data_IF_074691736059
#
_entry.id   IF_074691736059
#
_cell.length_a   1.000
_cell.length_b   1.000
_cell.length_c   1.000
_cell.angle_alpha   90.00
_cell.angle_beta   90.00
_cell.angle_gamma   90.00
#
_symmetry.space_group_name_H-M   'P 1'
#
loop_
_entity.id
_entity.type
_entity.pdbx_description
1 polymer ?
#
# COMPACT_ATOMS: atom_id res chain seq x y z
N UNK A 1 -0.16 21.48 1.88
CA UNK A 1 -0.04 19.61 1.91
C UNK A 1 -0.73 18.97 1.88
N UNK A 2 -1.81 19.03 1.37
CA UNK A 2 -3.56 17.92 0.46
C UNK A 2 -2.50 17.76 -0.71
N UNK A 3 -2.97 19.54 -1.27
CA UNK A 3 -2.79 19.49 -2.97
C UNK A 3 -1.54 18.97 -3.43
N UNK A 4 -0.05 19.39 -3.02
CA UNK A 4 1.03 18.51 -2.98
C UNK A 4 1.14 16.49 -2.84
N UNK A 5 0.01 16.18 -1.71
CA UNK A 5 -0.09 14.88 -1.45
C UNK A 5 -0.77 14.41 -2.67
N UNK A 6 -2.19 14.88 -2.92
CA UNK A 6 -2.78 14.67 -4.21
C UNK A 6 -2.10 14.36 -5.26
N UNK A 7 -1.24 15.38 -5.75
CA UNK A 7 -0.47 15.99 -7.27
C UNK A 7 0.92 14.77 -6.91
N UNK A 8 1.10 13.94 -5.68
CA UNK A 8 1.82 13.32 -5.62
C UNK A 8 1.04 11.69 -6.33
N UNK A 9 0.10 11.23 -5.71
CA UNK A 9 -0.64 10.35 -6.06
C UNK A 9 -1.19 10.25 -7.19
N UNK A 10 -1.88 11.20 -7.84
CA UNK A 10 -2.04 11.27 -9.74
C UNK A 10 -1.06 10.88 -10.40
N UNK A 11 0.26 11.25 -9.87
CA UNK A 11 1.60 10.91 -10.54
C UNK A 11 2.38 9.92 -10.27
N UNK A 12 1.63 9.04 -9.58
CA UNK A 12 2.10 7.72 -8.82
C UNK A 12 1.84 6.93 -10.09
N UNK A 13 2.27 5.83 -10.51
CA UNK A 13 2.04 4.35 -11.54
C UNK A 13 1.44 3.08 -10.28
N UNK A 14 0.75 2.36 -11.13
CA UNK A 14 0.48 1.32 -10.52
C UNK A 14 -0.51 1.30 -8.88
N UNK A 15 -1.64 2.70 -9.14
CA UNK A 15 -2.53 2.53 -8.07
C UNK A 15 -3.98 2.37 -8.52
N UNK A 16 -4.64 1.52 -8.00
CA UNK A 16 -5.15 0.86 -8.54
C UNK A 16 -6.61 1.43 -8.46
N UNK A 17 -7.71 1.18 -9.50
CA UNK A 17 -9.03 1.73 -9.44
C UNK A 17 -9.72 1.81 -8.47
N UNK A 18 -10.52 2.56 -7.99
CA UNK A 18 -11.25 2.79 -6.85
C UNK A 18 -12.27 1.84 -6.55
N UNK A 19 -13.07 0.78 -7.40
CA UNK A 19 -13.99 -0.14 -7.48
C UNK A 19 -13.00 -1.50 -7.90
N UNK A 20 -11.61 -1.37 -8.17
CA UNK A 20 -10.59 -2.87 -7.90
C UNK A 20 -10.52 -3.60 -6.51
N UNK A 21 -10.47 -4.81 -6.48
CA UNK A 21 -10.67 -5.34 -5.52
C UNK A 21 -8.65 -5.70 -5.67
N UNK A 22 -8.29 -5.49 -4.06
CA UNK A 22 -6.57 -5.99 -3.80
C UNK A 22 -6.78 -6.62 -2.48
N UNK A 23 -6.28 -7.77 -2.84
CA UNK A 23 -5.83 -9.24 -2.27
C UNK A 23 -4.06 -9.73 -1.71
N UNK A 24 -4.01 -9.89 -0.47
CA UNK A 24 -3.12 -10.81 -0.16
C UNK A 24 -3.50 -11.70 0.77
N UNK A 25 -3.23 -12.83 0.04
CA UNK A 25 -3.82 -14.22 1.66
C UNK A 25 -5.13 -14.30 1.45
N UNK A 26 -6.17 -13.91 2.59
CA UNK A 26 -7.22 -13.53 3.12
C UNK A 26 -7.87 -12.49 3.11
N UNK A 27 -6.66 -11.56 3.10
CA UNK A 27 -7.02 -9.98 3.05
C UNK A 27 -7.06 -9.50 2.24
N UNK A 28 -8.61 -8.58 1.88
CA UNK A 28 -8.93 -7.78 0.96
C UNK A 28 -9.48 -6.84 1.51
N UNK A 29 -9.42 -5.93 0.23
CA UNK A 29 -9.56 -4.03 -0.17
C UNK A 29 -9.93 -3.77 -0.93
N UNK A 30 -10.81 -2.55 -0.97
CA UNK A 30 -11.10 -1.90 -2.30
C UNK A 30 -9.87 -0.90 -3.01
N UNK A 31 -9.63 -0.45 -3.77
CA UNK A 31 -8.80 0.65 -4.67
C UNK A 31 -8.84 2.11 -3.90
N UNK A 32 -9.84 2.15 -3.69
CA UNK A 32 -10.05 3.56 -2.80
C UNK A 32 -9.74 3.47 -1.96
N UNK A 33 -9.55 2.31 -0.21
CA UNK A 33 -8.77 2.30 0.45
C UNK A 33 -7.14 2.50 0.32
N UNK A 34 -6.94 1.72 -0.82
CA UNK A 34 -5.47 1.48 -1.08
C UNK A 34 -5.26 3.00 -1.89
N UNK A 35 -6.15 3.80 -2.37
CA UNK A 35 -5.52 5.55 -2.70
C UNK A 35 -5.46 6.41 -1.75
N UNK A 36 -6.37 5.97 -0.63
CA UNK A 36 -6.24 6.97 0.74
C UNK A 36 -5.11 6.70 1.12
N UNK A 37 -5.09 5.50 1.70
CA UNK A 37 -3.25 4.99 2.02
C UNK A 37 -2.05 6.00 1.59
N UNK A 38 -1.98 5.86 0.33
CA UNK A 38 -1.28 6.24 -0.28
C UNK A 38 -1.22 7.52 -0.31
N UNK A 39 -2.46 7.77 -0.50
CA UNK A 39 -2.33 9.82 -0.06
C UNK A 39 -2.29 9.71 1.23
N UNK A 40 -2.47 9.20 2.55
CA UNK A 40 -1.62 10.01 3.96
C UNK A 40 -0.27 9.31 3.64
N UNK A 41 0.32 8.41 3.06
CA UNK A 41 1.38 8.41 3.08
C UNK A 41 2.43 9.66 2.83
N UNK A 42 1.95 10.25 1.55
CA UNK A 42 2.07 11.37 1.06
C UNK A 42 2.23 12.79 1.65
N UNK A 43 1.09 12.79 2.71
CA UNK A 43 0.70 13.81 3.78
C UNK A 43 1.43 13.81 4.75
N UNK A 44 1.70 12.92 5.32
CA UNK A 44 2.71 12.50 6.57
C UNK A 44 3.95 12.45 6.29
N UNK A 45 4.74 11.81 4.98
CA UNK A 45 5.97 12.12 4.45
C UNK A 45 6.90 13.21 5.62
N UNK A 46 6.48 14.16 5.80
CA UNK A 46 7.10 15.16 6.40
C UNK A 46 6.94 14.91 8.27
N UNK A 47 5.75 14.74 8.30
CA UNK A 47 4.93 14.71 10.02
C UNK A 47 4.82 13.60 10.23
N UNK A 48 5.80 12.17 10.18
CA UNK A 48 4.71 10.86 10.64
C UNK A 48 4.36 11.21 11.93
N UNK A 49 2.26 10.05 11.75
CA UNK A 49 1.67 10.48 12.57
C UNK A 49 1.94 9.07 13.29
N UNK A 50 1.19 9.07 14.27
CA UNK A 50 1.40 7.68 15.45
C UNK A 50 1.57 7.81 16.87
N UNK A 51 0.80 7.10 17.88
CA UNK A 51 1.07 7.91 19.14
C UNK A 51 2.68 7.29 19.41
N UNK A 52 3.05 6.19 19.03
CA UNK A 52 3.85 4.89 19.98
C UNK A 52 5.27 5.43 18.19
N UNK A 53 6.23 6.23 19.28
CA UNK A 53 7.47 6.30 17.92
C UNK A 53 7.89 5.17 17.33
N UNK A 54 7.81 3.79 17.67
CA UNK A 54 8.07 2.71 16.64
C UNK A 54 6.87 1.87 15.34
N UNK A 55 5.40 3.03 15.67
CA UNK A 55 4.11 3.00 15.02
C UNK A 55 4.28 4.28 14.40
N UNK A 56 5.05 4.93 14.02
CA UNK A 56 5.19 6.37 13.59
C UNK A 56 4.96 6.01 11.81
N UNK A 57 3.83 6.56 11.10
CA UNK A 57 3.89 6.21 9.60
C UNK A 57 3.90 7.08 9.19
N UNK A 58 4.23 7.67 8.30
CA UNK A 58 4.70 6.16 7.27
C UNK A 58 6.24 6.05 7.73
N UNK A 59 6.39 4.94 7.58
CA UNK A 59 7.74 4.39 8.07
C UNK A 59 8.50 3.80 6.82
N UNK A 60 10.12 3.55 6.96
CA UNK A 60 10.55 2.89 5.80
C UNK A 60 9.97 1.53 5.70
N UNK A 61 9.67 1.38 4.74
CA UNK A 61 9.76 -0.43 4.11
C UNK A 61 10.81 -1.48 3.91
N UNK A 62 10.84 -2.39 4.97
CA UNK A 62 11.78 -3.45 5.13
C UNK A 62 11.58 -4.49 4.11
N UNK A 63 12.32 -4.50 3.07
CA UNK A 63 11.45 -5.51 1.85
C UNK A 63 12.66 -6.36 2.51
N UNK A 64 12.94 -7.70 3.43
CA UNK A 64 13.77 -8.19 3.73
C UNK A 64 13.47 -9.24 2.96
N UNK A 65 14.64 -10.50 2.22
CA UNK A 65 14.63 -11.78 1.45
C UNK A 65 13.51 -12.55 2.33
N UNK A 66 12.99 -13.40 2.02
CA UNK A 66 12.29 -14.19 2.82
C UNK A 66 13.39 -15.43 2.74
N UNK A 67 13.81 -16.11 4.25
CA UNK A 67 14.18 -17.13 4.51
C UNK A 67 14.46 -18.24 3.16
N UNK A 68 15.89 -18.65 3.48
CA UNK A 68 15.79 -19.64 1.96
C UNK A 68 15.19 -20.93 2.82
N UNK A 69 14.43 -20.94 4.30
CA UNK A 69 13.91 -22.58 4.11
C UNK A 69 12.54 -22.10 3.89
N UNK A 70 12.08 -20.72 3.09
CA UNK A 70 10.94 -20.38 3.58
C UNK A 70 10.38 -21.01 2.09
N UNK A 71 9.29 -22.01 1.60
CA UNK A 71 8.81 -22.02 0.40
C UNK A 71 8.80 -21.49 -0.88
N UNK A 72 8.42 -20.22 -0.22
CA UNK A 72 8.31 -19.05 -1.28
C UNK A 72 9.65 -17.76 -1.56
N UNK A 73 10.66 -18.93 -1.42
CA UNK A 73 12.73 -17.88 -0.82
C UNK A 73 12.50 -17.65 -2.57
N UNK A 74 12.02 -18.24 -3.52
CA UNK A 74 12.30 -18.14 -4.76
C UNK A 74 11.54 -16.71 -5.43
N UNK A 75 10.21 -16.13 -4.71
CA UNK A 75 9.45 -15.08 -4.64
C UNK A 75 10.40 -13.75 -4.19
N UNK A 76 11.06 -13.98 -3.52
CA UNK A 76 12.17 -12.75 -3.16
C UNK A 76 12.69 -12.05 -4.40
N UNK A 77 12.69 -12.93 -5.45
CA UNK A 77 13.79 -12.16 -6.49
C UNK A 77 13.03 -12.10 -7.48
N UNK A 78 11.28 -12.07 -7.58
CA UNK A 78 10.88 -11.35 -8.48
C UNK A 78 9.93 -10.22 -8.71
N UNK A 79 11.30 -9.50 -8.87
CA UNK A 79 11.28 -7.97 -9.02
C UNK A 79 11.25 -7.28 -7.33
N UNK A 80 12.03 -7.64 -6.50
CA UNK A 80 11.87 -6.73 -5.47
C UNK A 80 11.43 -5.23 -5.76
N UNK A 81 10.51 -4.84 -4.46
CA UNK A 81 9.83 -3.32 -3.95
C UNK A 81 11.12 -3.12 -3.72
N UNK A 82 11.87 -2.15 -4.12
CA UNK A 82 12.99 -1.36 -3.15
C UNK A 82 12.82 -0.72 -2.21
N UNK A 83 14.30 -1.17 -1.01
CA UNK A 83 14.19 -0.73 0.38
C UNK A 83 13.90 0.42 1.02
N UNK A 84 14.09 1.17 -0.07
CA UNK A 84 13.75 2.97 0.05
C UNK A 84 12.09 3.08 -0.05
N UNK A 85 11.18 2.32 -0.23
CA UNK A 85 9.92 2.59 -0.03
C UNK A 85 9.17 3.28 1.26
N UNK A 86 8.65 3.45 1.32
CA UNK A 86 7.73 4.02 2.59
C UNK A 86 6.62 3.40 2.88
N UNK A 87 6.21 2.62 3.65
CA UNK A 87 4.82 1.87 3.80
C UNK A 87 4.05 2.77 4.89
N UNK A 88 2.71 2.36 3.99
CA UNK A 88 1.25 3.02 5.20
C UNK A 88 0.59 1.79 5.28
N UNK A 89 -0.62 2.04 6.62
CA UNK A 89 -1.50 1.01 6.82
C UNK A 89 -2.97 1.11 5.78
N UNK A 90 -3.31 0.48 5.20
CA UNK A 90 -4.60 0.27 4.62
C UNK A 90 -5.43 -0.54 5.78
N UNK A 91 -6.46 0.64 6.04
CA UNK A 91 -7.83 1.01 6.55
C UNK A 91 -9.30 0.37 5.51
N UNK A 92 -9.48 -0.86 5.32
CA UNK A 92 -10.95 -1.24 4.86
C UNK A 92 -11.98 -0.20 5.32
N UNK A 93 -13.20 0.52 4.22
CA UNK A 93 -14.25 0.81 5.04
C UNK A 93 -14.22 2.25 5.86
N UNK A 94 -12.46 2.58 6.28
CA UNK A 94 -12.62 4.09 6.60
C UNK A 94 -12.49 5.15 5.82
N UNK A 95 -13.45 6.04 6.55
CA UNK A 95 -13.60 7.45 5.61
C UNK A 95 -12.25 8.06 5.52
N UNK A 96 -11.41 8.13 6.24
CA UNK A 96 -10.11 8.43 6.67
C UNK A 96 -8.57 8.14 6.70
N UNK A 97 -9.17 6.54 6.22
CA UNK A 97 -7.96 5.47 6.08
C UNK A 97 -7.51 5.82 7.70
N UNK A 98 -5.77 5.10 8.17
CA UNK A 98 -5.21 5.39 9.26
C UNK A 98 -4.98 6.68 9.53
N UNK A 99 -5.02 7.37 10.43
CA UNK A 99 -4.91 8.88 11.00
C UNK A 99 -3.91 8.59 12.28
N UNK A 100 -2.91 7.67 12.82
CA UNK A 100 -2.30 8.07 13.91
C UNK A 100 -2.82 7.01 14.88
N UNK A 101 -3.98 6.49 15.23
CA UNK A 101 -4.79 5.62 16.16
C UNK A 101 -5.09 4.27 15.48
N UNK A 102 -5.28 3.96 16.62
CA UNK A 102 -6.18 2.27 16.35
C UNK A 102 -5.23 0.85 16.08
N UNK A 103 -5.89 0.43 15.45
CA UNK A 103 -4.87 -0.91 14.79
C UNK A 103 -4.95 -0.43 13.33
N UNK A 104 -3.62 -1.21 12.91
CA UNK A 104 -3.02 -0.80 11.76
C UNK A 104 -4.01 -1.93 10.63
N UNK A 105 -4.10 -3.03 11.30
CA UNK A 105 -3.94 -4.40 9.79
C UNK A 105 -3.16 -5.05 9.65
N UNK A 106 -3.82 -6.17 8.46
CA UNK A 106 -2.37 -6.77 7.78
C UNK A 106 -1.79 -5.95 6.26
N UNK A 107 -2.94 -5.08 5.47
CA UNK A 107 -2.00 -4.54 4.43
C UNK A 107 -1.37 -3.42 4.65
N UNK A 108 -1.09 -2.94 3.70
CA UNK A 108 -0.13 -2.08 3.42
C UNK A 108 0.53 -1.59 2.40
N UNK A 109 0.09 -0.21 1.85
CA UNK A 109 0.57 0.42 0.72
C UNK A 109 2.17 0.82 0.54
N UNK A 110 3.04 0.19 -0.27
CA UNK A 110 4.29 0.97 -0.44
C UNK A 110 4.71 1.93 -1.47
N UNK A 111 4.71 2.91 -1.14
CA UNK A 111 5.23 4.18 -2.17
C UNK A 111 6.58 4.33 -2.07
N UNK A 112 7.19 4.30 -3.31
CA UNK A 112 8.55 4.27 -3.83
C UNK A 112 9.04 5.29 -5.63
N UNK A 113 10.43 4.99 -4.91
CA UNK A 113 10.92 6.24 -6.35
C UNK A 113 11.69 5.19 -7.14
N UNK A 114 11.64 4.43 -8.51
CA UNK A 114 12.41 3.69 -9.39
C UNK A 114 12.33 4.51 -10.85
N UNK A 115 13.19 4.63 -11.34
CA UNK A 115 14.04 5.60 -12.17
C UNK A 115 13.18 6.54 -12.61
N UNK A 116 13.42 7.50 -11.53
CA UNK A 116 12.61 9.02 -11.86
C UNK A 116 10.76 8.43 -11.39
N UNK A 117 10.48 7.60 -11.80
CA UNK A 117 8.71 7.43 -11.56
C UNK A 117 8.59 7.21 -10.00
N UNK A 118 7.53 7.73 -9.65
CA UNK A 118 6.50 7.20 -8.65
C UNK A 118 5.85 5.92 -8.81
N UNK A 119 6.45 5.07 -7.94
CA UNK A 119 5.24 3.76 -8.15
C UNK A 119 4.37 3.57 -6.16
N UNK A 120 3.79 2.50 -6.73
CA UNK A 120 2.94 2.07 -5.77
C UNK A 120 2.84 0.44 -6.03
N UNK A 121 3.25 -0.05 -4.59
CA UNK A 121 2.54 -1.32 -4.71
C UNK A 121 1.56 -1.44 -3.36
N UNK A 122 1.04 -2.69 -3.18
CA UNK A 122 0.30 -3.24 -2.28
C UNK A 122 0.96 -4.43 -1.37
N UNK A 123 1.33 -4.29 -0.50
CA UNK A 123 1.95 -5.92 0.28
C UNK A 123 0.86 -5.92 1.46
N UNK A 124 1.32 -7.38 1.81
CA UNK A 124 0.36 -7.63 3.06
C UNK A 124 0.99 -8.84 3.92
N UNK A 125 0.60 -9.30 5.25
CA UNK A 125 1.08 -10.31 5.69
C UNK A 125 -0.08 -11.59 5.09
N UNK A 126 0.27 -12.70 5.28
CA UNK A 126 -0.32 -13.88 4.74
C UNK A 126 0.13 -15.08 5.37
N UNK A 127 -0.40 -14.62 6.78
CA UNK A 127 0.18 -16.35 7.73
C UNK A 127 -0.64 -17.94 7.53
N UNK A 128 -1.51 -18.14 6.49
CA UNK A 128 -2.05 -19.42 5.78
C UNK A 128 -0.56 -19.80 4.58
N UNK A 129 0.21 -19.04 4.32
CA UNK A 129 1.82 -19.42 3.67
C UNK A 129 2.91 -19.99 4.35
N UNK A 130 2.67 -19.94 5.64
CA UNK A 130 3.69 -20.43 7.01
C UNK A 130 5.30 -19.05 6.66
N UNK A 131 6.11 -19.43 7.62
CA UNK A 131 6.86 -18.32 7.24
C UNK A 131 6.97 -17.60 8.32
N UNK A 132 8.08 -16.38 8.84
CA UNK A 132 8.07 -15.06 9.24
C UNK A 132 6.47 -14.28 9.58
N UNK A 133 6.17 -13.77 10.64
CA UNK A 133 5.04 -13.63 10.96
C UNK A 133 5.14 -11.52 9.90
N UNK A 134 6.62 -11.43 9.51
CA UNK A 134 6.77 -9.89 9.00
C UNK A 134 7.02 -9.95 7.52
N UNK A 135 7.13 -11.28 7.17
CA UNK A 135 6.71 -11.77 5.33
C UNK A 135 6.13 -10.65 4.79
N UNK A 136 5.89 -10.24 3.67
CA UNK A 136 5.36 -9.31 2.67
C UNK A 136 5.21 -10.03 1.52
N UNK A 137 3.65 -10.43 1.23
CA UNK A 137 3.77 -10.66 -0.06
C UNK A 137 2.62 -9.04 -0.68
N UNK A 138 2.88 -9.70 -2.03
CA UNK A 138 2.64 -8.41 -3.00
C UNK A 138 0.98 -8.75 -3.39
N UNK A 139 0.05 -7.86 -3.37
CA UNK A 139 -1.12 -8.34 -3.39
C UNK A 139 -1.39 -8.69 -5.25
N UNK A 140 -2.49 -9.60 -4.80
CA UNK A 140 -3.32 -9.56 -6.26
C UNK A 140 -4.55 -8.56 -6.78
N UNK A 141 -4.20 -7.67 -8.16
CA UNK A 141 -5.21 -7.03 -8.04
C UNK A 141 -6.21 -7.33 -9.35
N UNK A 142 -7.51 -7.73 -8.59
CA UNK A 142 -8.49 -7.82 -9.77
C UNK A 142 -9.23 -6.62 -10.03
N UNK A 143 -9.38 -6.02 -11.10
CA UNK A 143 -10.40 -5.18 -11.94
C UNK A 143 -11.65 -5.38 -11.19
N UNK A 144 -12.10 -4.08 -10.76
CA UNK A 144 -14.25 -3.80 -10.32
C UNK A 144 -14.77 -4.27 -11.56
N UNK A 145 -15.98 -4.25 -11.51
CA UNK A 145 -16.92 -4.36 -12.47
C UNK A 145 -16.83 -3.49 -13.30
N UNK A 146 -16.19 -2.92 -14.04
CA UNK A 146 -16.57 -1.70 -14.92
C UNK A 146 -18.06 -1.80 -15.05
N UNK A 147 -19.21 -1.50 -14.42
CA UNK A 147 -19.99 -0.98 -15.56
C UNK A 147 -19.19 0.20 -16.16
N UNK A 148 -19.52 0.27 -17.30
CA UNK A 148 -19.40 1.54 -18.92
C UNK A 148 -20.31 2.60 -17.97
N UNK A 149 -19.64 3.40 -17.07
CA UNK A 149 -19.31 4.31 -16.40
C UNK A 149 -18.49 5.86 -17.01
N UNK A 150 -18.99 6.05 -18.33
CA UNK A 150 -18.56 7.25 -18.85
C UNK A 150 -18.62 8.39 -18.00
N UNK A 151 -18.28 8.64 -16.85
CA UNK A 151 -18.22 9.75 -15.90
C UNK A 151 -16.72 10.53 -16.31
N UNK A 152 -16.76 11.08 -17.13
CA UNK A 152 -16.14 12.01 -18.00
C UNK A 152 -17.21 13.74 -16.46
N UNK A 153 -16.65 13.72 -15.83
CA UNK A 153 -16.93 15.16 -15.16
C UNK A 153 -16.57 14.72 -13.25
N UNK A 154 -16.22 15.45 -12.89
CA UNK A 154 -15.58 16.77 -12.32
C UNK A 154 -15.05 16.85 -11.35
N UNK A 155 -13.85 17.75 -11.15
CA UNK A 155 -13.46 18.46 -10.04
C UNK A 155 -12.52 19.48 -10.59
N UNK A 156 -12.81 20.47 -10.92
CA UNK A 156 -12.12 21.89 -10.30
C UNK A 156 -11.65 21.74 -8.84
#
# INVERSE_FOLDING_TARGET
>A
RFRAANDKLRKTEGVPGRKDTVSVGSHKTDGRAVRQSAFNSYLHSKTPVGRNPINKQPKNFNNRPYASTHKDAKLANQKAIPQNGKEYPIIDKSPNGWTGQGAVGALRTVTYKQGGKRKLAVVGHDTSRGGDANDHYTATVSPGKRELDLDFEDFE
#
